data_IF_324112588578
#
_entry.id   IF_324112588578
#
_cell.length_a   1.000
_cell.length_b   1.000
_cell.length_c   1.000
_cell.angle_alpha   90.00
_cell.angle_beta   90.00
_cell.angle_gamma   90.00
#
_symmetry.space_group_name_H-M   'P 1'
#
loop_
_entity.id
_entity.type
_entity.pdbx_description
1 polymer ?
#
# COMPACT_ATOMS: atom_id res chain seq x y z
N UNK A 1 -15.32 -18.89 -10.85
CA UNK A 1 -15.24 -20.30 -11.13
C UNK A 1 -13.49 -20.66 -11.34
N UNK A 2 -12.89 -20.89 -10.13
CA UNK A 2 -11.83 -20.91 -10.38
C UNK A 2 -11.47 -22.41 -11.37
N UNK A 3 -10.47 -22.77 -12.21
CA UNK A 3 -10.77 -23.56 -12.71
C UNK A 3 -9.12 -24.18 -12.99
N UNK A 4 -8.56 -24.05 -11.63
CA UNK A 4 -7.65 -24.90 -11.23
C UNK A 4 -8.40 -26.04 -10.23
N UNK A 5 -8.13 -27.18 -10.28
CA UNK A 5 -8.16 -28.48 -9.42
C UNK A 5 -7.68 -27.71 -7.76
N UNK A 6 -7.23 -26.87 -8.13
CA UNK A 6 -6.60 -26.15 -6.37
C UNK A 6 -7.36 -25.41 -5.64
N UNK A 7 -7.57 -26.08 -3.98
CA UNK A 7 -8.49 -25.56 -3.16
C UNK A 7 -7.70 -24.31 -3.14
N UNK A 8 -7.91 -22.76 -2.54
CA UNK A 8 -7.19 -22.04 -1.99
C UNK A 8 -7.28 -21.65 -0.87
N UNK A 9 -6.67 -21.61 0.22
CA UNK A 9 -6.94 -21.59 1.63
C UNK A 9 -7.46 -20.13 1.92
N UNK A 10 -8.32 -20.32 2.98
CA UNK A 10 -9.56 -18.94 3.43
C UNK A 10 -8.62 -18.13 4.03
N UNK A 11 -7.11 -18.46 4.39
CA UNK A 11 -6.30 -17.18 4.86
C UNK A 11 -5.75 -16.57 3.20
N UNK A 12 -5.49 -17.34 2.22
CA UNK A 12 -5.13 -16.53 1.05
C UNK A 12 -6.09 -15.67 0.63
N UNK A 13 -7.48 -16.51 0.00
CA UNK A 13 -8.51 -15.90 -0.11
C UNK A 13 -8.53 -14.70 0.94
N UNK A 14 -8.73 -14.81 1.80
CA UNK A 14 -9.35 -13.46 2.89
C UNK A 14 -8.45 -12.13 2.58
N UNK A 15 -6.94 -12.32 2.64
CA UNK A 15 -5.95 -11.59 1.75
C UNK A 15 -6.09 -11.07 0.86
N UNK A 16 -6.25 -11.58 -0.22
CA UNK A 16 -6.62 -11.01 -2.05
C UNK A 16 -7.41 -10.15 -2.08
N UNK A 17 -8.84 -10.18 -1.25
CA UNK A 17 -9.92 -9.93 -1.43
C UNK A 17 -9.60 -8.33 -0.75
N UNK A 18 -8.14 -8.01 0.11
CA UNK A 18 -7.97 -6.56 0.75
C UNK A 18 -7.59 -6.26 -0.15
N UNK A 19 -6.62 -6.74 -1.70
CA UNK A 19 -6.03 -5.99 -2.51
C UNK A 19 -4.49 -6.38 -2.49
N UNK A 20 -3.73 -5.98 -3.38
CA UNK A 20 -2.52 -6.23 -3.69
C UNK A 20 -2.09 -4.94 -2.43
N UNK A 21 -0.70 -5.44 -2.19
CA UNK A 21 0.15 -4.79 -0.70
C UNK A 21 -0.78 -3.66 0.30
N UNK A 22 -2.27 -4.40 0.75
CA UNK A 22 -2.66 -3.83 1.44
C UNK A 22 -2.24 -3.87 2.60
N UNK A 23 -1.91 -2.79 3.22
CA UNK A 23 -1.33 -1.75 4.21
C UNK A 23 0.11 -2.52 4.61
N UNK A 24 0.39 -3.03 4.29
CA UNK A 24 1.70 -3.32 3.71
C UNK A 24 3.08 -2.60 4.14
N UNK A 25 4.28 -2.33 4.48
CA UNK A 25 5.01 -1.53 4.60
C UNK A 25 5.45 -1.19 2.54
N UNK A 26 5.69 0.37 2.44
CA UNK A 26 5.96 0.69 1.57
C UNK A 26 7.80 0.25 1.55
N UNK A 27 8.19 -0.25 -0.03
CA UNK A 27 9.39 -1.23 -0.33
C UNK A 27 9.98 0.36 -1.13
N UNK A 28 9.33 0.76 -1.68
CA UNK A 28 10.21 2.05 -2.69
C UNK A 28 9.75 3.73 -1.94
N UNK A 29 10.38 3.97 -0.25
CA UNK A 29 9.87 4.80 0.07
C UNK A 29 10.18 6.32 -0.47
N UNK A 30 11.28 6.13 -1.31
CA UNK A 30 12.08 7.49 -1.86
C UNK A 30 11.21 7.92 -2.84
N UNK A 31 11.29 7.18 -3.61
CA UNK A 31 9.99 7.51 -5.25
C UNK A 31 8.77 7.96 -4.37
N UNK A 32 8.22 7.11 -3.33
CA UNK A 32 6.56 7.91 -3.10
C UNK A 32 6.63 8.67 -2.70
N UNK A 33 7.67 9.03 -1.28
CA UNK A 33 7.84 10.60 -1.30
C UNK A 33 7.92 11.55 -2.21
N UNK A 34 8.85 11.50 -3.49
CA UNK A 34 8.92 12.57 -4.51
C UNK A 34 7.59 12.73 -5.13
N UNK A 35 7.15 11.67 -5.61
CA UNK A 35 6.15 11.56 -5.95
C UNK A 35 5.14 12.45 -5.43
N UNK A 36 4.64 11.81 -4.06
CA UNK A 36 4.54 12.92 -3.08
C UNK A 36 4.06 14.22 -2.78
N UNK A 37 5.82 14.62 -3.14
CA UNK A 37 5.86 16.34 -2.79
C UNK A 37 5.37 16.91 -4.10
N UNK A 38 5.86 15.91 -5.35
CA UNK A 38 5.27 16.74 -6.88
C UNK A 38 4.11 17.14 -7.11
N UNK A 39 2.66 16.07 -6.73
CA UNK A 39 1.59 15.86 -6.46
C UNK A 39 0.99 16.94 -5.72
N UNK A 40 1.79 17.29 -4.67
CA UNK A 40 1.29 18.17 -3.25
C UNK A 40 1.86 19.55 -3.90
N UNK A 41 2.90 20.17 -4.61
CA UNK A 41 3.38 21.25 -5.50
C UNK A 41 2.30 21.54 -6.45
N UNK A 42 2.21 20.39 -7.13
CA UNK A 42 1.23 20.70 -8.75
C UNK A 42 -0.21 20.88 -8.10
N UNK A 43 -0.64 20.56 -7.05
CA UNK A 43 -2.11 20.77 -6.60
C UNK A 43 -2.13 21.90 -5.52
N UNK A 44 -1.12 22.55 -5.44
CA UNK A 44 -1.25 23.56 -4.39
C UNK A 44 -1.10 25.10 -5.49
N UNK A 45 -0.35 24.97 -6.73
CA UNK A 45 -0.69 25.76 -7.87
C UNK A 45 -1.98 26.27 -8.23
N UNK A 46 -2.88 24.50 -7.79
CA UNK A 46 -4.12 25.22 -8.15
C UNK A 46 -4.82 26.14 -7.21
N UNK A 47 -4.94 26.18 -5.83
CA UNK A 47 -5.09 26.67 -5.03
C UNK A 47 -4.94 28.52 -5.57
N UNK A 48 -5.93 29.46 -4.84
CA UNK A 48 -5.14 30.87 -4.67
C UNK A 48 -4.09 30.97 -4.30
N UNK A 49 -3.30 31.98 -4.90
CA UNK A 49 -2.17 32.44 -4.23
C UNK A 49 -2.23 32.97 -2.30
N UNK A 50 -3.73 33.46 -2.34
CA UNK A 50 -3.33 34.30 -0.50
C UNK A 50 -3.36 32.64 0.24
N UNK A 51 -4.08 31.61 -0.37
CA UNK A 51 -4.36 30.21 0.93
C UNK A 51 -2.83 29.86 0.55
N UNK A 52 -1.79 29.60 -0.46
CA UNK A 52 -1.02 28.71 -0.82
C UNK A 52 0.16 28.87 0.51
N UNK A 53 0.53 29.78 0.52
CA UNK A 53 1.23 29.90 2.00
C UNK A 53 1.30 29.30 3.10
N UNK A 54 -0.34 29.74 3.53
CA UNK A 54 -1.12 29.14 4.62
C UNK A 54 -0.77 27.16 4.70
N UNK A 55 -1.07 27.12 3.92
CA UNK A 55 -1.64 25.62 3.19
C UNK A 55 -0.18 24.91 3.16
N UNK A 56 1.32 25.37 2.66
CA UNK A 56 2.61 24.72 2.30
C UNK A 56 2.82 24.84 4.03
N UNK A 57 2.52 25.65 4.51
CA UNK A 57 3.43 26.30 6.30
C UNK A 57 2.77 24.91 6.94
N UNK A 58 1.53 25.12 6.99
CA UNK A 58 1.29 23.44 7.47
C UNK A 58 1.42 22.29 7.15
N UNK A 59 1.86 22.54 6.01
CA UNK A 59 2.21 21.24 4.97
C UNK A 59 3.16 20.21 5.29
N UNK A 60 3.85 21.59 6.02
CA UNK A 60 6.12 21.37 5.86
C UNK A 60 5.98 19.90 7.10
N UNK A 61 5.37 20.63 7.94
CA UNK A 61 5.79 19.60 9.21
C UNK A 61 5.58 17.70 9.46
N UNK A 62 4.36 18.08 8.38
CA UNK A 62 3.95 16.34 7.69
C UNK A 62 4.38 15.85 6.91
N UNK A 63 5.09 16.61 5.45
CA UNK A 63 6.21 16.50 4.51
C UNK A 63 7.59 15.89 5.60
N UNK A 64 7.84 16.62 6.06
CA UNK A 64 9.12 16.43 6.85
C UNK A 64 8.85 15.10 7.56
N UNK A 65 7.63 14.84 8.12
CA UNK A 65 7.91 13.71 8.70
C UNK A 65 7.87 12.08 7.75
N UNK A 66 7.54 12.32 6.77
CA UNK A 66 7.63 11.26 6.11
C UNK A 66 9.00 10.63 5.84
N UNK A 67 9.88 11.09 5.64
CA UNK A 67 11.36 10.25 6.00
C UNK A 67 11.38 9.59 7.30
N UNK A 68 10.83 10.15 8.52
CA UNK A 68 11.29 9.26 9.84
C UNK A 68 10.00 8.31 10.41
N UNK A 69 8.59 8.44 9.54
CA UNK A 69 7.61 7.04 9.52
C UNK A 69 7.97 5.64 9.43
N UNK A 70 7.75 4.87 10.44
CA UNK A 70 8.23 3.37 10.39
C UNK A 70 6.79 2.56 10.51
N UNK A 71 7.10 1.72 9.22
CA UNK A 71 5.87 0.57 9.76
C UNK A 71 5.08 -0.08 10.88
N UNK A 72 4.17 0.10 11.49
CA UNK A 72 4.09 -0.10 12.59
C UNK A 72 3.99 -1.30 13.13
N UNK A 73 4.42 -1.87 14.32
CA UNK A 73 5.30 -3.46 15.34
C UNK A 73 3.67 -4.31 15.67
N UNK A 74 2.81 -3.61 15.18
CA UNK A 74 1.39 -4.24 16.44
C UNK A 74 1.35 -5.86 15.58
N UNK A 75 0.37 -6.42 16.33
CA UNK A 75 -0.29 -7.55 16.22
C UNK A 75 -0.81 -7.63 14.99
N UNK A 76 -1.46 -6.87 14.54
CA UNK A 76 -2.19 -6.82 13.31
C UNK A 76 -1.55 -6.75 12.10
N UNK A 77 -0.22 -5.76 12.53
CA UNK A 77 0.91 -5.63 10.93
C UNK A 77 1.84 -6.83 10.78
N UNK A 78 1.95 -7.36 11.81
CA UNK A 78 2.80 -8.84 12.06
C UNK A 78 1.32 -9.91 11.12
N UNK A 79 0.45 -10.05 11.45
CA UNK A 79 -0.21 -11.12 10.73
C UNK A 79 -0.26 -10.76 9.58
N UNK A 80 -0.31 -9.39 9.22
CA UNK A 80 -0.73 -8.45 7.33
C UNK A 80 0.47 -9.47 7.05
N UNK A 81 1.67 -8.99 7.91
CA UNK A 81 3.06 -9.66 6.89
C UNK A 81 3.21 -11.00 6.93
N UNK A 82 2.60 -12.12 7.36
CA UNK A 82 2.23 -13.38 7.68
C UNK A 82 1.54 -13.83 6.66
N UNK A 83 0.30 -13.20 6.60
CA UNK A 83 -0.66 -13.36 5.37
C UNK A 83 -0.31 -12.32 4.39
N UNK A 84 0.54 -12.30 4.08
CA UNK A 84 1.54 -11.85 2.71
C UNK A 84 2.18 -12.72 2.22
N UNK A 85 2.85 -13.31 3.21
CA UNK A 85 4.30 -14.08 2.88
C UNK A 85 3.46 -15.88 2.60
N UNK A 86 2.13 -15.95 3.42
CA UNK A 86 1.46 -17.11 2.86
C UNK A 86 1.09 -16.97 1.48
N UNK A 87 0.44 -15.86 1.13
CA UNK A 87 0.03 -15.58 -0.07
C UNK A 87 0.85 -15.91 -1.16
N UNK A 88 2.19 -14.91 -1.05
CA UNK A 88 3.06 -15.13 -2.04
C UNK A 88 3.44 -16.05 -2.55
N UNK A 89 3.85 -16.93 -1.36
CA UNK A 89 4.49 -18.47 -1.51
C UNK A 89 3.48 -19.39 -2.29
N UNK A 90 1.77 -19.38 -1.84
CA UNK A 90 1.18 -20.15 -2.70
C UNK A 90 0.53 -19.64 -3.85
N UNK A 91 1.07 -18.38 -4.27
CA UNK A 91 0.82 -17.87 -5.37
C UNK A 91 1.91 -18.68 -6.63
N UNK A 92 3.46 -17.85 -5.71
CA UNK A 92 4.43 -19.13 -6.36
C UNK A 92 4.59 -20.61 -6.47
N UNK A 93 4.09 -21.08 -5.91
CA UNK A 93 3.77 -22.11 -6.02
C UNK A 93 2.61 -23.09 -7.45
N UNK A 94 1.49 -21.93 -7.37
CA UNK A 94 0.61 -21.78 -8.23
C UNK A 94 0.95 -20.83 -9.15
N UNK A 95 1.77 -21.31 -10.31
CA UNK A 95 1.87 -19.90 -10.95
C UNK A 95 0.34 -19.73 -11.88
N UNK A 96 0.00 -21.26 -12.26
CA UNK A 96 -1.10 -21.13 -13.99
C UNK A 96 -2.59 -20.95 -12.95
N UNK A 97 -2.53 -20.23 -11.88
CA UNK A 97 -3.61 -20.01 -11.26
C UNK A 97 -4.14 -18.36 -11.34
N UNK A 98 -5.22 -18.26 -11.90
CA UNK A 98 -5.88 -17.27 -12.76
C UNK A 98 -6.13 -16.25 -11.28
N UNK A 99 -5.87 -15.10 -11.00
CA UNK A 99 -7.32 -14.78 -9.99
C UNK A 99 -8.03 -13.70 -10.37
N UNK A 100 -8.97 -13.37 -10.13
CA UNK A 100 -9.81 -12.45 -10.58
C UNK A 100 -9.68 -11.10 -9.38
N UNK A 101 -10.59 -10.28 -9.74
CA UNK A 101 -10.55 -8.91 -8.31
C UNK A 101 -12.00 -9.63 -7.65
N UNK A 102 -12.61 -10.59 -8.18
CA UNK A 102 -13.36 -11.26 -7.04
C UNK A 102 -13.22 -12.41 -6.55
N UNK A 103 -12.16 -12.67 -7.09
CA UNK A 103 -11.85 -14.38 -5.62
C UNK A 103 -11.09 -14.00 -4.31
#
# INVERSE_FOLDING_TARGET
INMSSIQIPDKVKSFLQLGGNFSLPVTNRTNLTTEFIINFQNNLRKLPPEKRIAVRNRSIGIINSIPSYQYPRTKTHKLLLHLNKITNDFLNDNQNLIITRAD
#
